data_IF_485316948995
#
_entry.id   IF_485316948995
#
_cell.length_a   1.000
_cell.length_b   1.000
_cell.length_c   1.000
_cell.angle_alpha   90.00
_cell.angle_beta   90.00
_cell.angle_gamma   90.00
#
_symmetry.space_group_name_H-M   'P 1'
#
loop_
_entity.id
_entity.type
_entity.pdbx_description
1 polymer ?
#
# COMPACT_ATOMS: atom_id res chain seq x y z
N UNK A 1 -2.28 -18.61 -1.92
CA UNK A 1 -1.47 -18.25 -0.83
C UNK A 1 -2.02 -17.45 -0.48
N UNK A 2 -2.30 -16.94 1.10
CA UNK A 2 -2.75 -15.99 1.67
C UNK A 2 -2.01 -14.75 1.74
N UNK A 3 -2.34 -13.30 0.59
CA UNK A 3 -2.13 -12.11 0.71
C UNK A 3 -1.57 -12.01 1.84
N UNK A 4 -0.25 -11.73 2.78
CA UNK A 4 -0.22 -11.18 3.57
C UNK A 4 -0.44 -9.11 3.10
N UNK A 5 -1.63 -8.89 3.75
CA UNK A 5 -1.83 -7.37 3.74
C UNK A 5 -1.22 -7.01 4.80
N UNK A 6 -0.40 -6.93 5.62
CA UNK A 6 0.57 -6.52 6.56
C UNK A 6 1.85 -6.36 5.73
N UNK A 7 2.26 -7.18 5.24
CA UNK A 7 3.42 -7.20 4.04
C UNK A 7 3.33 -6.06 2.93
N UNK A 8 2.02 -5.79 2.25
CA UNK A 8 2.04 -4.87 1.20
C UNK A 8 1.63 -3.84 1.79
N UNK A 9 0.91 -3.13 3.14
CA UNK A 9 1.58 -2.22 4.07
C UNK A 9 2.22 -2.07 4.43
N UNK A 10 3.42 -2.72 4.48
CA UNK A 10 4.65 -2.65 5.05
C UNK A 10 4.61 -2.61 6.71
N UNK A 11 4.12 -2.70 7.67
CA UNK A 11 3.34 -2.87 8.45
C UNK A 11 3.72 -4.18 9.04
N UNK A 12 3.68 -4.41 10.68
CA UNK A 12 3.90 -5.60 11.17
C UNK A 12 2.62 -5.75 11.57
N UNK A 13 2.27 -7.24 11.61
CA UNK A 13 1.20 -7.59 12.21
C UNK A 13 0.83 -7.22 13.82
N UNK A 14 1.31 -6.92 14.39
CA UNK A 14 0.66 -6.00 15.58
C UNK A 14 0.65 -4.24 15.28
N UNK A 15 0.68 -4.03 14.14
CA UNK A 15 0.15 -2.60 13.86
C UNK A 15 -1.06 -1.97 14.57
N UNK A 16 -1.16 -0.73 15.15
CA UNK A 16 -3.13 -0.42 15.04
C UNK A 16 -3.20 0.10 14.25
N UNK A 17 -4.37 -0.01 14.13
CA UNK A 17 -5.32 1.01 13.05
C UNK A 17 -4.71 2.42 12.27
N UNK A 18 -4.27 3.08 13.32
CA UNK A 18 -3.33 4.64 12.97
C UNK A 18 -2.26 4.26 12.81
N UNK A 19 -1.30 3.13 12.52
CA UNK A 19 -0.06 3.13 11.53
C UNK A 19 -0.76 2.12 10.51
N UNK A 20 -1.53 1.76 9.95
CA UNK A 20 -2.21 0.56 8.82
C UNK A 20 -2.51 2.33 8.10
N UNK A 21 -3.48 2.62 8.75
CA UNK A 21 -3.37 3.96 7.94
C UNK A 21 -2.09 5.26 7.37
N UNK A 22 -1.84 4.97 8.63
CA UNK A 22 -0.26 5.94 8.23
C UNK A 22 0.72 5.53 7.38
N UNK A 23 0.67 4.45 7.11
CA UNK A 23 1.56 3.25 6.40
C UNK A 23 0.85 3.45 4.69
N UNK A 24 -0.90 3.07 4.73
CA UNK A 24 -1.14 3.34 3.41
C UNK A 24 -1.01 4.63 3.01
N UNK A 25 -0.93 5.78 3.79
CA UNK A 25 -1.27 7.17 3.09
C UNK A 25 -0.18 7.85 2.72
N UNK A 26 1.39 6.96 3.33
CA UNK A 26 2.81 7.12 3.29
C UNK A 26 3.08 6.27 1.65
N UNK A 27 2.37 5.11 2.21
CA UNK A 27 2.90 4.40 0.16
C UNK A 27 2.03 4.97 -1.21
N UNK A 28 0.18 4.94 -0.71
CA UNK A 28 -0.70 5.92 -1.88
C UNK A 28 -0.23 6.92 -2.20
N UNK A 29 1.12 7.96 -1.43
CA UNK A 29 1.35 8.93 -2.05
C UNK A 29 3.04 8.28 -3.01
N UNK A 30 4.02 7.44 -2.33
CA UNK A 30 4.68 6.77 -2.59
C UNK A 30 4.70 6.03 -3.83
N UNK A 31 3.37 5.63 -4.18
CA UNK A 31 2.88 5.25 -5.08
C UNK A 31 1.60 6.01 -6.62
N UNK A 32 1.91 6.69 -6.37
CA UNK A 32 0.81 7.52 -6.08
C UNK A 32 1.04 7.88 -8.21
N UNK A 33 -0.35 7.55 -9.09
CA UNK A 33 -0.16 7.37 -10.50
C UNK A 33 0.18 8.75 -10.71
N UNK A 34 -0.01 9.75 -10.15
CA UNK A 34 0.50 11.60 -10.73
C UNK A 34 1.79 12.07 -10.49
N UNK A 35 2.32 10.90 -9.83
CA UNK A 35 4.15 11.09 -9.77
C UNK A 35 4.80 9.81 -10.34
N UNK A 36 3.77 8.79 -10.79
CA UNK A 36 4.65 7.93 -11.88
C UNK A 36 3.46 7.20 -12.91
N UNK A 37 3.62 8.33 -13.99
CA UNK A 37 1.69 7.76 -14.85
C UNK A 37 2.69 6.81 -15.78
N UNK A 38 3.58 6.51 -16.34
CA UNK A 38 4.35 5.50 -16.81
C UNK A 38 4.23 4.13 -16.29
N UNK A 39 4.32 3.65 -14.69
CA UNK A 39 5.28 2.76 -14.29
C UNK A 39 3.41 1.72 -14.06
N UNK A 40 3.22 1.09 -14.92
CA UNK A 40 2.73 0.07 -14.84
C UNK A 40 2.37 -0.75 -13.42
N UNK A 41 3.78 -1.37 -13.03
CA UNK A 41 3.96 -2.05 -11.44
C UNK A 41 3.38 -0.68 -10.25
N UNK A 42 3.25 0.33 -10.41
CA UNK A 42 2.94 1.73 -9.19
C UNK A 42 1.22 1.24 -9.50
N UNK A 43 0.52 1.31 -10.48
CA UNK A 43 -0.80 0.50 -11.13
C UNK A 43 -1.32 -0.45 -9.94
N UNK A 44 -0.26 -1.52 -10.22
CA UNK A 44 -0.63 -3.02 -9.14
C UNK A 44 0.10 -2.95 -8.25
N UNK A 45 0.54 -2.07 -7.55
CA UNK A 45 1.08 -1.84 -6.05
C UNK A 45 -0.67 -0.83 -5.77
N UNK A 46 -0.67 -0.15 -6.02
CA UNK A 46 -1.73 1.31 -5.62
C UNK A 46 -3.21 0.43 -5.58
N UNK A 47 -3.35 -1.03 -6.68
CA UNK A 47 -4.48 -1.25 -6.58
C UNK A 47 -4.17 -2.43 -5.09
N UNK A 48 -3.36 -3.18 -4.89
CA UNK A 48 -3.55 -4.08 -3.58
C UNK A 48 -2.64 -3.29 -2.96
N UNK A 49 -2.35 -2.26 -2.81
CA UNK A 49 -2.68 -1.15 -1.27
C UNK A 49 -3.80 -0.90 -1.48
N UNK A 50 -4.59 -0.36 -2.36
CA UNK A 50 -6.26 -0.07 -2.09
C UNK A 50 -7.55 -1.55 -1.33
N UNK A 51 -6.88 -2.73 -2.26
CA UNK A 51 -7.53 -4.18 -1.50
C UNK A 51 -7.33 -4.28 -0.46
N UNK A 52 -6.22 -3.97 0.10
CA UNK A 52 -5.17 -4.16 2.16
C UNK A 52 -5.67 -3.52 2.56
N UNK A 53 -6.68 -2.25 2.19
CA UNK A 53 -6.74 -1.21 3.31
C UNK A 53 -8.57 -1.09 3.38
#
# INVERSE_FOLDING_TARGET
MTKDYYEILQVTRIAKDADIKSSYHRLALKFHPATNPDDLDVLYKFHDLAEAY
#
